data_IF_998376780697
#
_entry.id   IF_998376780697
#
_cell.length_a   1.000
_cell.length_b   1.000
_cell.length_c   1.000
_cell.angle_alpha   90.00
_cell.angle_beta   90.00
_cell.angle_gamma   90.00
#
_symmetry.space_group_name_H-M   'P 1'
#
loop_
_entity.id
_entity.type
_entity.pdbx_description
1 polymer ?
#
# COMPACT_ATOMS: atom_id res chain seq x y z
N UNK A 1 -5.57 -24.03 -6.53
CA UNK A 1 -6.69 -23.53 -6.23
C UNK A 1 -7.19 -23.29 -4.60
N UNK A 2 -6.91 -24.02 -3.71
CA UNK A 2 -7.11 -23.32 -2.35
C UNK A 2 -6.07 -21.97 -2.66
N UNK A 3 -4.71 -21.83 -2.40
CA UNK A 3 -3.63 -20.92 -2.48
C UNK A 3 -3.84 -19.53 -3.00
N UNK A 4 -4.65 -19.30 -4.38
CA UNK A 4 -5.48 -18.64 -4.65
C UNK A 4 -6.91 -17.62 -3.94
N UNK A 5 -7.42 -18.82 -3.08
CA UNK A 5 -8.86 -18.27 -2.44
C UNK A 5 -8.32 -18.16 -0.92
N UNK A 6 -7.13 -18.50 -0.41
CA UNK A 6 -6.20 -17.74 0.92
C UNK A 6 -5.60 -16.41 0.52
N UNK A 7 -5.13 -16.46 -0.55
CA UNK A 7 -4.01 -15.21 -0.98
C UNK A 7 -5.32 -14.06 -1.24
N UNK A 8 -6.53 -14.60 -1.42
CA UNK A 8 -7.45 -13.27 -2.10
C UNK A 8 -8.15 -12.99 -0.46
N UNK A 9 -8.48 -14.01 0.19
CA UNK A 9 -9.08 -13.60 1.96
C UNK A 9 -8.12 -12.63 2.27
N UNK A 10 -6.65 -12.96 2.65
CA UNK A 10 -5.62 -12.32 2.76
C UNK A 10 -5.66 -10.93 2.47
N UNK A 11 -5.58 -10.49 0.93
CA UNK A 11 -5.55 -9.03 0.37
C UNK A 11 -7.00 -8.77 0.72
N UNK A 12 -7.81 -9.03 0.72
CA UNK A 12 -9.34 -8.31 1.21
C UNK A 12 -9.47 -8.04 2.83
N UNK A 13 -8.40 -8.62 3.28
CA UNK A 13 -8.34 -8.38 4.95
C UNK A 13 -7.65 -7.07 4.66
N UNK A 14 -6.58 -7.31 3.97
CA UNK A 14 -5.34 -5.67 3.83
C UNK A 14 -6.26 -4.77 3.58
N UNK A 15 -6.80 -4.99 2.25
CA UNK A 15 -8.04 -4.15 1.79
C UNK A 15 -8.82 -3.52 2.85
N UNK A 16 -9.40 -4.25 3.87
CA UNK A 16 -10.77 -3.14 4.50
C UNK A 16 -9.26 -2.75 5.67
N UNK A 17 -8.78 -3.36 6.07
CA UNK A 17 -8.03 -2.79 7.37
C UNK A 17 -6.76 -3.41 7.61
N UNK A 18 -5.59 -2.70 6.61
CA UNK A 18 -4.19 -3.79 6.84
C UNK A 18 -3.45 -3.35 8.38
N UNK A 19 -4.22 -2.43 8.94
CA UNK A 19 -3.74 -2.18 10.50
C UNK A 19 -3.88 -3.80 11.38
N UNK A 20 -5.01 -4.11 10.73
CA UNK A 20 -5.77 -5.40 11.92
C UNK A 20 -5.80 -6.91 10.87
N UNK A 21 -5.06 -6.76 10.00
CA UNK A 21 -4.73 -7.93 8.81
C UNK A 21 -3.43 -8.99 9.76
N UNK A 22 -2.99 -9.97 9.50
CA UNK A 22 -2.36 -10.23 10.01
C UNK A 22 -0.51 -10.73 9.48
N UNK A 23 -0.37 -9.39 8.88
CA UNK A 23 0.95 -8.95 8.75
C UNK A 23 2.09 -9.71 9.50
N UNK A 24 3.08 -9.93 8.44
CA UNK A 24 4.67 -10.30 9.10
C UNK A 24 4.98 -8.42 8.93
N UNK A 25 6.04 -8.28 10.77
CA UNK A 25 6.34 -7.50 10.75
C UNK A 25 7.34 -6.19 9.71
N UNK A 26 7.32 -7.16 8.86
CA UNK A 26 8.43 -6.35 7.23
C UNK A 26 7.62 -6.04 6.78
N UNK A 27 6.06 -6.72 6.39
CA UNK A 27 5.47 -5.99 5.58
C UNK A 27 4.56 -5.13 5.86
N UNK A 28 4.13 -5.16 7.29
CA UNK A 28 3.17 -4.09 8.45
C UNK A 28 4.25 -2.53 8.13
N UNK A 29 5.76 -2.61 8.10
CA UNK A 29 6.64 -1.62 7.91
C UNK A 29 6.57 -1.11 7.00
N UNK A 30 6.88 -2.20 5.75
CA UNK A 30 6.17 -1.17 4.66
C UNK A 30 4.94 -1.16 3.95
N UNK A 31 3.39 -1.27 4.78
CA UNK A 31 2.29 -0.36 4.54
C UNK A 31 2.79 0.65 5.50
N UNK A 32 3.08 0.47 6.85
CA UNK A 32 3.24 1.89 7.97
C UNK A 32 4.27 2.91 6.61
N UNK A 33 4.91 2.90 5.75
CA UNK A 33 5.58 3.62 5.00
C UNK A 33 5.12 4.12 4.00
N UNK A 34 4.05 3.04 3.22
CA UNK A 34 3.39 3.57 2.11
C UNK A 34 2.43 4.49 2.94
N UNK A 35 1.87 4.35 3.99
CA UNK A 35 1.03 5.13 4.76
C UNK A 35 1.63 6.75 4.84
N UNK A 36 2.57 6.78 5.53
CA UNK A 36 3.66 7.92 5.81
C UNK A 36 3.94 8.56 4.78
N UNK A 37 4.24 8.04 3.33
CA UNK A 37 4.45 8.82 2.14
C UNK A 37 3.43 9.35 1.60
N UNK A 38 2.37 8.95 1.25
CA UNK A 38 0.97 9.17 0.81
C UNK A 38 0.42 10.31 1.64
N UNK A 39 0.51 9.97 3.12
CA UNK A 39 -0.15 11.29 3.66
C UNK A 39 0.32 12.20 4.32
N UNK A 40 2.02 11.99 4.90
CA UNK A 40 2.69 12.92 5.43
C UNK A 40 4.21 13.23 4.54
N UNK A 41 4.00 13.13 3.14
CA UNK A 41 5.60 12.99 2.35
C UNK A 41 6.94 13.81 2.86
N UNK A 42 5.95 15.20 3.73
CA UNK A 42 6.66 16.30 3.64
C UNK A 42 7.55 15.78 4.99
N UNK A 43 7.22 15.13 6.07
CA UNK A 43 7.78 14.91 7.37
C UNK A 43 8.47 13.37 7.55
N UNK A 44 9.20 13.22 6.45
CA UNK A 44 9.90 11.90 6.41
C UNK A 44 11.04 12.18 6.26
N UNK A 45 11.99 11.40 6.71
CA UNK A 45 13.35 11.86 6.76
C UNK A 45 14.27 10.50 6.92
N UNK A 46 15.30 10.81 6.81
CA UNK A 46 16.10 8.86 6.88
C UNK A 46 16.17 7.58 7.94
N UNK A 47 15.49 8.26 9.13
CA UNK A 47 15.44 7.42 10.39
C UNK A 47 14.01 6.25 9.32
N UNK A 48 13.00 6.71 8.84
CA UNK A 48 12.04 6.38 8.09
C UNK A 48 12.37 5.51 7.46
N UNK A 49 13.65 5.52 6.61
CA UNK A 49 13.65 4.31 5.64
C UNK A 49 15.16 3.05 6.56
N UNK A 50 15.84 3.93 7.23
CA UNK A 50 16.36 2.90 8.64
C UNK A 50 15.23 1.42 9.31
N UNK A 51 14.26 2.33 9.38
CA UNK A 51 13.23 1.22 9.98
C UNK A 51 13.04 0.31 8.94
N UNK A 52 12.59 0.40 7.89
CA UNK A 52 12.96 -0.26 6.50
C UNK A 52 14.31 -1.51 6.51
N UNK A 53 14.90 -0.66 6.54
CA UNK A 53 16.98 -1.38 6.39
C UNK A 53 16.54 -2.33 8.18
N UNK A 54 16.04 -1.98 8.91
CA UNK A 54 16.04 -2.93 10.65
C UNK A 54 15.13 -4.23 10.00
N UNK A 55 14.41 -4.41 9.12
CA UNK A 55 13.40 -5.42 8.45
C UNK A 55 13.87 -5.93 7.55
N UNK A 56 15.12 -6.06 7.29
CA UNK A 56 15.90 -6.17 5.78
C UNK A 56 15.64 -6.02 4.32
N UNK A 57 15.42 -4.90 4.32
CA UNK A 57 14.86 -4.28 3.32
C UNK A 57 16.56 -3.58 2.78
N UNK A 58 17.10 -4.18 1.48
CA UNK A 58 17.93 -2.79 1.08
C UNK A 58 17.38 -2.31 0.29
N UNK A 59 18.37 -0.50 -0.21
CA UNK A 59 17.70 0.38 -0.81
C UNK A 59 17.28 -0.17 -2.23
N UNK A 60 17.79 -1.03 -2.70
CA UNK A 60 16.57 -1.26 -4.06
C UNK A 60 15.68 -1.60 -3.94
N UNK A 61 15.11 -2.44 -2.78
CA UNK A 61 13.81 -2.72 -2.43
C UNK A 61 13.05 -1.30 -1.82
N UNK A 62 13.70 -0.89 -0.56
CA UNK A 62 13.04 0.28 -0.43
C UNK A 62 12.52 1.25 -1.42
N UNK A 63 13.75 1.91 -2.59
CA UNK A 63 13.40 2.48 -3.65
C UNK A 63 11.90 1.75 -4.23
N UNK A 64 12.14 1.04 -5.22
CA UNK A 64 11.32 -0.01 -5.83
C UNK A 64 9.84 0.22 -4.73
N UNK A 65 9.63 -0.26 -3.41
CA UNK A 65 8.55 0.08 -2.97
C UNK A 65 7.92 1.53 -2.98
N UNK A 66 9.15 2.44 -2.47
CA UNK A 66 8.62 4.00 -3.29
C UNK A 66 7.98 4.39 -4.31
N UNK A 67 8.56 3.86 -5.70
CA UNK A 67 8.32 3.89 -6.81
C UNK A 67 6.79 3.78 -7.24
N UNK A 68 6.32 2.44 -6.71
CA UNK A 68 4.73 1.80 -6.72
C UNK A 68 4.12 2.80 -6.10
N UNK A 69 4.40 2.99 -4.62
CA UNK A 69 3.43 4.06 -4.11
C UNK A 69 2.91 5.37 -4.55
N UNK A 70 4.44 5.73 -5.10
CA UNK A 70 4.34 7.09 -5.90
C UNK A 70 3.14 7.27 -7.33
N UNK A 71 3.72 6.18 -7.52
CA UNK A 71 2.91 5.56 -9.39
C UNK A 71 1.19 5.40 -8.51
N UNK A 72 0.53 4.91 -7.61
CA UNK A 72 -0.55 5.01 -7.27
C UNK A 72 -0.75 6.32 -6.67
N UNK A 73 -0.08 7.01 -6.19
CA UNK A 73 -0.55 8.44 -5.75
C UNK A 73 -0.92 9.54 -7.00
N UNK A 74 0.16 9.19 -7.94
CA UNK A 74 0.15 9.80 -8.55
C UNK A 74 -1.12 9.45 -9.68
N UNK A 75 -1.65 9.02 -10.07
CA UNK A 75 -2.73 8.31 -10.62
C UNK A 75 -4.00 8.24 -10.36
N UNK A 76 -4.36 8.29 -8.89
CA UNK A 76 -5.59 8.26 -7.86
C UNK A 76 -5.73 9.71 -8.21
N UNK A 77 -4.88 11.17 -8.06
CA UNK A 77 -5.00 12.19 -8.52
C UNK A 77 -5.20 13.03 -10.07
N UNK A 78 -4.80 12.08 -10.61
CA UNK A 78 -5.60 12.69 -11.93
C UNK A 78 -6.60 11.57 -12.59
N UNK A 79 -7.12 10.44 -11.39
CA UNK A 79 -8.74 9.88 -11.52
C UNK A 79 -9.46 10.72 -11.13
N UNK A 80 -9.22 10.92 -9.57
CA UNK A 80 -10.37 11.98 -8.57
C UNK A 80 -10.03 13.00 -8.98
N UNK A 81 -8.92 13.62 -9.62
CA UNK A 81 -9.25 15.31 -10.07
C UNK A 81 -10.30 15.61 -11.48
N UNK A 82 -10.04 14.42 -12.05
CA UNK A 82 -10.51 14.42 -13.71
C UNK A 82 -12.51 14.09 -13.16
N UNK A 83 -12.64 13.68 -12.44
CA UNK A 83 -13.53 13.19 -12.21
C UNK A 83 -13.92 11.58 -12.61
N UNK A 84 -13.29 10.62 -13.16
CA UNK A 84 -12.89 9.77 -13.97
C UNK A 84 -13.83 8.46 -13.06
N UNK A 85 -15.07 8.02 -13.51
CA UNK A 85 -15.70 6.93 -12.83
C UNK A 85 -15.10 6.09 -13.15
N UNK A 86 -15.52 4.73 -11.75
CA UNK A 86 -14.68 3.63 -12.04
C UNK A 86 -15.32 2.48 -12.57
N UNK A 87 -14.62 1.92 -12.98
CA UNK A 87 -14.95 0.60 -14.23
C UNK A 87 -16.36 -0.09 -13.56
N UNK A 88 -16.97 -0.92 -14.37
CA UNK A 88 -18.45 -1.29 -14.34
C UNK A 88 -18.46 -2.47 -13.63
N UNK A 89 -17.02 -3.21 -13.53
CA UNK A 89 -17.01 -4.44 -13.11
C UNK A 89 -15.92 -4.85 -11.87
N UNK A 90 -15.88 -3.48 -11.10
CA UNK A 90 -15.35 -3.08 -10.17
C UNK A 90 -16.55 -3.02 -9.08
N UNK A 91 -16.50 -3.69 -8.07
CA UNK A 91 -17.59 -3.56 -6.61
C UNK A 91 -17.06 -2.09 -5.93
N UNK A 92 -17.86 -1.43 -5.64
CA UNK A 92 -17.71 -0.08 -5.08
C UNK A 92 -17.22 -0.03 -3.55
N UNK A 93 -16.09 0.40 -3.28
CA UNK A 93 -15.49 0.49 -1.83
C UNK A 93 -16.77 0.11 -0.87
N UNK A 94 -16.93 -0.68 -0.17
CA UNK A 94 -18.02 -0.85 0.87
C UNK A 94 -18.49 -2.13 0.76
N UNK A 95 -18.74 -2.58 -0.09
CA UNK A 95 -20.12 -3.42 -0.73
C UNK A 95 -21.32 -2.97 0.01
N UNK A 96 -22.17 -2.48 -0.84
CA UNK A 96 -23.83 -1.99 -0.76
C UNK A 96 -23.99 -1.08 0.55
#
# INVERSE_FOLDING_TARGET
MAYAADADTFIHAVVRNGRTAELSAADRARCEHAVTLTAHQRSMTPADLDILRGHGFDDVAIRDATQVIDYFNYITRIVDGLGVPPEEFIDPPGGV
#
